data_IF_551817696316
#
_entry.id   IF_551817696316
#
_cell.length_a   1.000
_cell.length_b   1.000
_cell.length_c   1.000
_cell.angle_alpha   90.00
_cell.angle_beta   90.00
_cell.angle_gamma   90.00
#
_symmetry.space_group_name_H-M   'P 1'
#
loop_
_entity.id
_entity.type
_entity.pdbx_description
1 polymer ?
#
# COMPACT_ATOMS: atom_id res chain seq x y z
N UNK A 1 20.09 9.74 5.23
CA UNK A 1 19.94 8.65 4.67
C UNK A 1 19.87 8.45 3.23
N UNK A 2 20.81 7.82 2.66
CA UNK A 2 21.06 7.93 0.70
C UNK A 2 20.31 6.49 0.47
N UNK A 3 18.93 6.17 -0.15
CA UNK A 3 18.30 5.40 -0.19
C UNK A 3 18.93 4.60 -1.46
N UNK A 4 19.65 5.05 -2.58
CA UNK A 4 20.39 4.28 -3.58
C UNK A 4 21.63 3.47 -2.70
N UNK A 5 22.00 3.48 -2.02
CA UNK A 5 23.36 2.80 -1.03
C UNK A 5 22.29 1.78 -0.43
N UNK A 6 21.74 1.63 0.08
CA UNK A 6 20.55 0.79 0.96
C UNK A 6 20.12 -0.65 0.41
N UNK A 7 20.30 -0.85 -1.06
CA UNK A 7 19.27 -1.25 -1.90
C UNK A 7 17.59 -1.61 -1.84
N UNK A 8 17.52 0.02 -1.43
CA UNK A 8 15.36 0.12 -1.04
C UNK A 8 15.18 -0.19 -2.17
N UNK A 9 14.48 -0.65 -2.57
CA UNK A 9 13.31 -0.27 -4.40
C UNK A 9 12.05 0.51 -3.77
N UNK A 10 12.26 1.94 -4.08
CA UNK A 10 11.04 2.27 -4.37
C UNK A 10 10.00 2.57 -5.17
N UNK A 11 8.79 2.26 -5.06
CA UNK A 11 7.78 2.32 -5.53
C UNK A 11 6.66 3.52 -5.81
N UNK A 12 6.14 4.48 -6.24
CA UNK A 12 5.05 5.41 -5.69
C UNK A 12 3.47 5.27 -6.52
N UNK A 13 2.73 5.42 -6.01
CA UNK A 13 1.38 4.75 -5.92
C UNK A 13 0.27 6.33 -5.92
N UNK A 14 -0.91 6.00 -7.28
CA UNK A 14 -1.75 6.80 -6.79
C UNK A 14 -1.40 7.76 -7.98
N UNK A 15 -2.05 8.95 -8.24
CA UNK A 15 -2.33 10.00 -9.41
C UNK A 15 -1.00 11.09 -9.64
N UNK A 16 0.23 10.19 -10.01
CA UNK A 16 1.34 11.28 -10.59
C UNK A 16 0.81 11.97 -11.75
N UNK A 17 -0.18 12.48 -12.11
CA UNK A 17 -0.29 13.19 -13.06
C UNK A 17 -0.74 14.57 -12.64
N UNK A 18 -1.14 14.58 -11.06
CA UNK A 18 -1.40 15.86 -10.43
C UNK A 18 -0.02 16.54 -9.91
N UNK A 19 1.28 15.63 -10.19
CA UNK A 19 2.63 16.51 -9.80
C UNK A 19 2.96 17.46 -10.11
N UNK A 20 3.58 18.09 -9.95
CA UNK A 20 4.08 18.82 -10.69
C UNK A 20 5.05 18.34 -11.62
N UNK A 21 5.72 18.54 -12.97
CA UNK A 21 6.29 17.92 -13.98
C UNK A 21 8.00 17.28 -13.42
N UNK A 22 8.37 18.79 -12.58
CA UNK A 22 9.90 18.24 -12.05
C UNK A 22 9.83 17.28 -10.59
N UNK A 23 8.52 17.30 -9.99
CA UNK A 23 8.23 16.39 -8.94
C UNK A 23 8.10 14.87 -9.57
N UNK A 24 7.15 15.09 -10.79
CA UNK A 24 6.83 13.51 -11.34
C UNK A 24 8.55 12.77 -12.15
N UNK A 25 9.03 14.18 -12.83
CA UNK A 25 10.31 13.19 -13.29
C UNK A 25 11.31 12.71 -12.13
N UNK A 26 11.32 13.60 -10.91
CA UNK A 26 12.18 13.11 -9.95
C UNK A 26 11.86 11.40 -9.44
N UNK A 27 9.99 11.47 -9.24
CA UNK A 27 9.71 10.33 -8.87
C UNK A 27 10.02 8.63 -9.37
N UNK A 28 9.62 9.42 -11.21
CA UNK A 28 10.25 8.33 -12.10
C UNK A 28 11.90 7.54 -11.99
N UNK A 29 12.82 8.91 -12.42
CA UNK A 29 14.14 8.67 -11.67
C UNK A 29 14.54 7.78 -10.55
N UNK A 30 13.84 7.92 -9.23
CA UNK A 30 13.73 7.11 -8.13
C UNK A 30 13.54 6.08 -7.91
N UNK A 31 11.84 5.43 -9.04
CA UNK A 31 11.84 3.99 -9.35
C UNK A 31 12.80 3.68 -10.20
N UNK A 32 12.79 4.27 -11.38
CA UNK A 32 13.79 3.41 -12.58
C UNK A 32 15.41 2.92 -11.67
N UNK A 33 15.84 3.83 -10.79
CA UNK A 33 17.09 3.66 -10.55
C UNK A 33 16.92 2.38 -9.30
N UNK A 34 15.79 2.26 -8.46
CA UNK A 34 15.79 1.57 -7.48
C UNK A 34 15.05 0.18 -7.68
N UNK A 35 14.26 0.29 -9.09
CA UNK A 35 13.68 -1.22 -9.41
C UNK A 35 13.56 -2.55 -9.45
N UNK A 36 15.84 -2.33 -9.43
CA UNK A 36 16.69 -4.26 -9.43
C UNK A 36 16.82 -4.17 -7.73
N UNK A 37 16.26 -3.27 -6.90
CA UNK A 37 17.00 -3.54 -5.61
C UNK A 37 16.11 -4.24 -4.83
N UNK A 38 16.75 -5.71 -4.20
CA UNK A 38 16.11 -6.62 -3.32
C UNK A 38 15.80 -6.60 -2.39
N UNK A 39 16.74 -5.55 -1.41
CA UNK A 39 15.87 -4.99 0.17
C UNK A 39 14.53 -4.60 0.31
N UNK A 40 14.28 -4.07 1.32
CA UNK A 40 12.92 -2.91 1.63
C UNK A 40 12.75 -2.54 0.74
N UNK A 41 11.29 -2.88 0.08
CA UNK A 41 10.35 -2.30 -0.80
C UNK A 41 9.74 -1.30 0.13
N UNK A 42 9.64 -0.06 -0.34
CA UNK A 42 9.38 1.35 0.22
C UNK A 42 8.06 1.84 -0.97
N UNK A 43 6.86 1.65 -0.79
CA UNK A 43 5.64 1.92 -0.95
C UNK A 43 5.23 3.71 -1.16
N UNK A 44 5.51 4.48 -1.51
CA UNK A 44 4.78 6.05 -1.19
C UNK A 44 3.23 6.62 -2.13
N UNK A 45 2.83 6.89 -1.50
CA UNK A 45 1.45 7.24 -1.85
C UNK A 45 1.83 8.90 -1.86
N UNK A 46 1.38 9.18 -3.21
CA UNK A 46 1.65 10.53 -3.79
C UNK A 46 0.37 10.86 -4.73
N UNK A 47 -0.61 11.91 -4.15
CA UNK A 47 -1.62 11.87 -4.54
C UNK A 47 -2.76 10.85 -4.44
N UNK A 48 -2.73 9.75 -3.50
CA UNK A 48 -3.49 8.68 -3.53
C UNK A 48 -4.56 8.60 -3.02
N UNK A 49 -5.28 7.86 -2.91
CA UNK A 49 -6.56 7.95 -2.55
C UNK A 49 -7.09 6.41 -2.82
N UNK A 50 -7.63 5.46 -1.56
CA UNK A 50 -8.12 4.07 -1.72
C UNK A 50 -9.46 4.15 -2.39
N UNK A 51 -10.29 5.10 -2.45
CA UNK A 51 -11.56 5.23 -3.38
C UNK A 51 -10.91 5.34 -4.97
N UNK A 52 -10.55 6.29 -5.04
CA UNK A 52 -9.41 6.33 -6.87
C UNK A 52 -8.54 4.96 -6.97
N UNK A 53 -7.97 4.30 -6.36
CA UNK A 53 -7.56 3.35 -6.36
C UNK A 53 -8.45 1.88 -7.08
N UNK A 54 -9.67 1.80 -5.83
CA UNK A 54 -10.62 1.19 -6.45
C UNK A 54 -11.52 1.17 -7.52
N UNK A 55 -12.00 2.46 -7.73
CA UNK A 55 -12.70 3.09 -9.26
C UNK A 55 -11.57 2.61 -10.23
N UNK A 56 -9.89 3.17 -10.57
CA UNK A 56 -9.33 2.73 -11.45
C UNK A 56 -9.26 0.97 -11.39
N UNK A 57 -9.28 0.27 -10.75
CA UNK A 57 -9.20 -1.26 -10.68
C UNK A 57 -10.39 -1.69 -11.53
N UNK A 58 -11.76 -1.31 -10.95
CA UNK A 58 -12.64 -1.76 -11.51
C UNK A 58 -12.39 -1.62 -12.77
N UNK A 59 -12.31 -0.09 -13.41
CA UNK A 59 -12.34 0.21 -14.87
C UNK A 59 -11.42 -0.65 -15.82
N UNK A 60 -10.14 -1.06 -15.18
CA UNK A 60 -8.82 -1.82 -15.67
C UNK A 60 -9.63 -3.26 -16.01
N UNK A 61 -10.81 -3.88 -15.21
CA UNK A 61 -11.70 -5.06 -15.49
C UNK A 61 -12.58 -4.86 -15.96
N UNK A 62 -13.56 -3.92 -16.14
CA UNK A 62 -14.37 -3.81 -17.22
C UNK A 62 -13.48 -3.41 -18.47
N UNK A 63 -12.81 -3.32 -18.76
CA UNK A 63 -11.90 -2.76 -20.06
C UNK A 63 -11.39 -4.35 -20.64
N UNK A 64 -11.38 -5.06 -19.45
CA UNK A 64 -10.70 -6.50 -20.07
C UNK A 64 -11.77 -7.24 -19.97
N UNK A 65 -13.38 -7.25 -19.86
CA UNK A 65 -14.38 -7.67 -20.06
C UNK A 65 -14.95 -7.42 -21.42
N UNK A 66 -14.64 -5.81 -21.91
CA UNK A 66 -15.00 -5.12 -23.10
C UNK A 66 -14.24 -5.63 -24.33
N UNK A 67 -12.85 -6.32 -23.78
CA UNK A 67 -12.02 -6.99 -24.99
C UNK A 67 -12.16 -8.54 -24.80
N UNK A 68 -12.87 -8.87 -24.36
CA UNK A 68 -13.72 -10.15 -24.02
C UNK A 68 -12.15 -11.28 -23.76
N UNK A 69 -10.89 -11.15 -22.79
CA UNK A 69 -10.22 -11.38 -22.10
C UNK A 69 -10.58 -11.91 -21.02
N UNK A 70 -11.67 -11.38 -20.53
CA UNK A 70 -11.65 -11.60 -19.28
C UNK A 70 -13.66 -12.19 -19.00
N UNK A 71 -14.33 -13.01 -18.78
CA UNK A 71 -15.45 -13.26 -18.76
C UNK A 71 -15.95 -12.67 -17.53
N UNK A 72 -17.10 -12.56 -17.37
CA UNK A 72 -18.04 -11.74 -15.46
C UNK A 72 -18.09 -12.34 -14.97
N UNK A 73 -18.00 -13.63 -15.14
CA UNK A 73 -18.39 -15.03 -13.98
C UNK A 73 -16.98 -15.00 -13.62
N UNK A 74 -15.84 -14.67 -14.53
CA UNK A 74 -14.39 -14.83 -13.90
C UNK A 74 -13.75 -13.28 -12.73
N UNK A 75 -14.79 -12.73 -12.68
CA UNK A 75 -14.26 -11.47 -11.87
C UNK A 75 -14.60 -12.09 -10.24
N UNK A 76 -13.33 -11.99 -9.67
CA UNK A 76 -13.16 -12.45 -8.29
C UNK A 76 -12.73 -11.65 -7.24
N UNK A 77 -12.41 -11.62 -6.16
CA UNK A 77 -11.55 -10.96 -5.50
C UNK A 77 -10.25 -10.69 -5.74
N UNK A 78 -9.00 -11.64 -6.20
CA UNK A 78 -7.83 -11.72 -6.77
C UNK A 78 -7.98 -10.73 -8.08
N UNK A 79 -8.54 -11.27 -9.11
CA UNK A 79 -9.30 -10.08 -9.99
C UNK A 79 -8.93 -8.71 -9.92
N UNK A 80 -9.71 -8.75 -8.75
CA UNK A 80 -9.90 -7.04 -8.49
C UNK A 80 -8.31 -6.65 -8.11
N UNK A 81 -7.71 -7.08 -7.24
CA UNK A 81 -6.67 -6.99 -6.70
C UNK A 81 -5.61 -7.18 -7.35
N UNK A 82 -5.64 -7.72 -7.94
CA UNK A 82 -4.75 -7.60 -9.49
C UNK A 82 -4.27 -6.42 -10.27
N UNK A 83 -5.14 -5.60 -9.85
CA UNK A 83 -5.72 -4.55 -10.68
C UNK A 83 -5.42 -3.33 -9.97
N UNK A 84 -4.97 -3.20 -8.30
CA UNK A 84 -4.71 -2.11 -7.97
C UNK A 84 -3.49 -1.77 -7.76
N UNK A 85 -3.74 -0.38 -7.47
CA UNK A 85 -1.92 0.72 -7.38
C UNK A 85 -1.30 -0.23 -6.57
N UNK A 86 -1.57 -0.51 -5.59
CA UNK A 86 -0.66 -1.62 -4.76
C UNK A 86 -0.29 -2.98 -4.74
N UNK A 87 -0.91 -3.41 -6.02
CA UNK A 87 -0.56 -4.49 -6.91
C UNK A 87 0.62 -4.65 -7.58
N UNK A 88 1.47 -4.04 -7.18
CA UNK A 88 3.18 -4.18 -8.48
C UNK A 88 3.95 -4.91 -8.43
N UNK A 89 4.03 -5.48 -7.40
CA UNK A 89 5.12 -6.84 -7.53
C UNK A 89 4.45 -7.97 -6.22
N UNK A 90 4.71 -8.69 -7.11
CA UNK A 90 4.30 -10.22 -6.37
C UNK A 90 4.60 -10.53 -4.99
N UNK A 91 5.82 -9.95 -4.48
CA UNK A 91 5.98 -9.93 -2.90
C UNK A 91 5.42 -9.05 -2.17
N UNK A 92 4.51 -8.28 -2.49
CA UNK A 92 3.53 -7.17 -1.81
C UNK A 92 2.46 -7.62 -1.29
N UNK A 93 2.07 -7.92 -0.49
CA UNK A 93 1.28 -8.34 0.17
C UNK A 93 0.21 -6.88 1.05
N UNK A 94 -1.21 -7.22 1.32
CA UNK A 94 -1.50 -6.44 2.69
C UNK A 94 -0.91 -6.19 4.05
N UNK A 95 -0.76 -4.69 3.61
CA UNK A 95 -0.15 -4.72 5.32
C UNK A 95 -0.60 -5.46 6.43
N UNK A 96 0.33 -6.08 7.58
CA UNK A 96 -0.06 -6.61 8.91
C UNK A 96 -0.71 -5.29 9.96
N UNK A 97 0.15 -4.04 9.56
CA UNK A 97 0.44 -3.07 10.58
C UNK A 97 -0.46 -1.77 9.97
N UNK A 98 -1.26 -0.95 10.36
CA UNK A 98 -1.21 0.35 10.17
C UNK A 98 -1.14 1.13 11.45
N UNK A 99 0.10 2.10 11.88
CA UNK A 99 0.56 3.46 12.14
C UNK A 99 -0.34 4.27 12.00
N UNK A 100 -0.60 4.90 12.59
CA UNK A 100 -1.32 6.13 12.37
C UNK A 100 -0.67 7.36 13.41
N UNK A 101 -0.39 8.09 13.12
CA UNK A 101 0.09 9.42 13.91
C UNK A 101 -1.04 10.37 14.19
N UNK A 102 -0.34 11.60 15.50
CA UNK A 102 -1.74 12.91 15.23
C UNK A 102 -2.96 12.54 16.03
N UNK A 103 -3.20 11.45 16.44
CA UNK A 103 -3.95 10.71 17.64
C UNK A 103 -5.42 10.64 17.11
N UNK A 104 -5.52 10.22 15.39
CA UNK A 104 -6.99 10.56 15.31
C UNK A 104 -7.11 9.53 14.44
N UNK A 105 -8.10 8.69 14.93
CA UNK A 105 -9.08 7.25 14.79
C UNK A 105 -9.46 7.73 13.20
N UNK A 106 -9.05 7.55 12.32
CA UNK A 106 -9.78 7.19 10.89
C UNK A 106 -8.80 6.77 10.18
N UNK A 107 -9.14 6.38 8.89
CA UNK A 107 -7.95 5.53 7.80
C UNK A 107 -8.12 6.91 6.54
N UNK A 108 -8.78 7.75 6.61
CA UNK A 108 -9.03 9.00 5.48
C UNK A 108 -8.29 8.79 4.51
N UNK A 109 -9.21 7.53 3.31
CA UNK A 109 -9.53 7.06 2.55
C UNK A 109 -8.00 6.75 1.89
N UNK A 110 -7.32 6.02 3.11
CA UNK A 110 -6.19 5.23 3.09
C UNK A 110 -6.40 3.76 3.16
N UNK A 111 -5.50 3.10 2.19
CA UNK A 111 -5.67 1.79 1.82
C UNK A 111 -6.84 0.72 2.30
N UNK A 112 -8.16 0.93 1.35
CA UNK A 112 -9.15 1.05 1.95
C UNK A 112 -9.66 -0.42 1.30
N UNK A 113 -8.72 -1.70 0.47
CA UNK A 113 -9.41 -2.17 0.47
C UNK A 113 -8.33 -3.32 1.19
N UNK A 114 -6.97 -2.69 1.07
CA UNK A 114 -5.61 -3.56 1.68
C UNK A 114 -5.85 -3.99 3.35
N UNK A 115 -6.07 -3.16 3.59
CA UNK A 115 -6.24 -2.51 5.11
C UNK A 115 -7.81 -3.38 5.67
N UNK A 116 -8.86 -4.54 5.23
CA UNK A 116 -9.64 -4.89 5.33
C UNK A 116 -9.47 -6.05 6.72
N UNK A 117 -8.12 -6.63 6.91
CA UNK A 117 -7.41 -7.08 8.23
C UNK A 117 -6.39 -6.72 8.85
N UNK A 118 -5.90 -5.85 8.41
CA UNK A 118 -4.52 -5.44 9.29
C UNK A 118 -4.75 -4.39 10.46
N UNK A 119 -3.98 -5.14 11.16
CA UNK A 119 -4.00 -4.33 12.70
C UNK A 119 -3.81 -2.54 12.80
N UNK A 120 -4.75 -2.07 13.26
CA UNK A 120 -4.80 -0.44 13.54
C UNK A 120 -4.23 -0.15 14.65
N UNK A 121 -3.07 0.54 14.76
CA UNK A 121 -2.70 1.79 15.80
C UNK A 121 -2.32 3.12 15.88
N UNK A 122 -3.22 3.75 17.05
CA UNK A 122 -3.47 4.89 16.45
C UNK A 122 -2.38 5.54 17.88
N UNK A 123 -1.70 6.44 17.51
CA UNK A 123 -0.60 7.34 18.31
C UNK A 123 -1.01 8.56 18.45
N UNK A 124 -0.75 9.02 19.62
CA UNK A 124 -1.28 10.74 20.29
C UNK A 124 0.31 11.64 19.09
N UNK A 125 1.40 11.10 19.06
CA UNK A 125 2.61 11.61 18.49
C UNK A 125 2.13 12.12 17.18
N UNK A 126 2.19 13.64 16.99
CA UNK A 126 2.67 13.99 15.67
C UNK A 126 3.89 13.41 14.58
N UNK A 127 3.51 13.56 13.23
CA UNK A 127 4.62 13.01 12.21
C UNK A 127 6.00 12.78 12.71
N UNK A 128 6.38 14.79 12.75
CA UNK A 128 7.65 15.12 13.15
C UNK A 128 8.35 14.44 14.41
N UNK A 129 7.35 14.04 15.07
CA UNK A 129 7.67 14.01 16.70
C UNK A 129 7.93 12.23 17.06
N UNK A 130 7.43 11.08 15.71
CA UNK A 130 7.49 10.08 15.88
C UNK A 130 8.61 9.66 15.32
N UNK A 131 9.54 8.55 16.51
CA UNK A 131 10.12 8.32 16.06
C UNK A 131 10.85 6.90 16.54
N UNK A 132 12.40 6.31 16.54
CA UNK A 132 12.34 4.93 16.96
C UNK A 132 11.66 4.16 18.30
N UNK A 133 11.96 4.98 19.24
CA UNK A 133 10.97 4.45 20.45
C UNK A 133 9.37 4.51 20.17
N UNK A 134 8.91 5.68 19.96
CA UNK A 134 7.28 5.23 18.59
C UNK A 134 6.57 4.37 18.35
N UNK A 135 7.54 3.81 17.43
CA UNK A 135 7.64 2.78 16.79
C UNK A 135 7.72 1.41 17.44
N UNK A 136 8.79 1.37 18.14
CA UNK A 136 8.82 0.03 19.14
C UNK A 136 7.99 -0.23 19.93
N UNK A 137 7.00 1.28 20.42
CA UNK A 137 6.06 1.00 21.13
C UNK A 137 4.72 0.61 20.66
N UNK A 138 4.57 0.79 19.16
CA UNK A 138 3.44 0.47 18.48
C UNK A 138 3.59 -0.51 17.77
N UNK A 139 4.81 -0.96 17.46
CA UNK A 139 4.71 -2.91 17.29
C UNK A 139 4.77 -3.66 18.56
N UNK A 140 5.20 -3.29 19.72
CA UNK A 140 4.86 -3.91 20.28
C UNK A 140 3.24 -4.16 21.16
N UNK A 141 2.91 -3.05 20.92
CA UNK A 141 1.28 -3.21 20.64
C UNK A 141 0.55 -4.18 19.78
N UNK A 142 1.24 -3.81 18.43
CA UNK A 142 0.64 -4.71 17.56
C UNK A 142 1.05 -6.59 17.88
N UNK A 143 2.20 -6.70 18.26
CA UNK A 143 2.39 -7.80 18.64
C UNK A 143 1.90 -8.55 20.13
N UNK A 144 1.50 -8.17 20.92
CA UNK A 144 0.44 -8.34 21.70
C UNK A 144 -0.76 -8.71 21.55
N UNK A 145 -1.56 -8.58 20.44
CA UNK A 145 -2.64 -8.50 19.79
C UNK A 145 -2.88 -10.31 19.68
N UNK A 146 -3.57 -10.50 20.57
CA UNK A 146 -4.15 -12.07 19.88
C UNK A 146 -4.94 -12.60 18.66
N UNK A 147 -3.62 -13.02 17.46
CA UNK A 147 -3.95 -12.80 16.30
C UNK A 147 -5.48 -13.82 16.12
N UNK A 148 -6.50 -13.81 16.25
CA UNK A 148 -7.53 -14.85 16.19
C UNK A 148 -7.44 -15.01 13.96
N UNK A 149 -6.29 -14.98 14.23
CA UNK A 149 -6.81 -15.72 12.34
C UNK A 149 -7.74 -16.70 12.36
N UNK A 150 -8.98 -16.32 11.79
CA UNK A 150 -10.11 -17.12 11.64
C UNK A 150 -9.35 -18.52 11.41
N UNK A 151 -9.59 -19.31 11.93
CA UNK A 151 -8.87 -21.06 11.40
C UNK A 151 -9.51 -21.26 10.38
N UNK A 152 -8.84 -20.58 9.11
CA UNK A 152 -8.97 -21.45 8.18
C UNK A 152 -7.47 -22.23 7.97
N UNK A 153 -7.85 -23.28 8.80
CA UNK A 153 -7.35 -25.17 8.81
C UNK A 153 -7.57 -25.38 7.86
N UNK A 154 -6.81 -24.91 6.44
CA UNK A 154 -6.73 -25.98 5.04
C UNK A 154 -6.15 -27.04 5.49
N UNK A 155 -7.30 -28.24 5.72
CA UNK A 155 -6.66 -29.57 4.98
C UNK A 155 -5.89 -30.09 4.03
#
# INVERSE_FOLDING_TARGET
>A
MNIFTKGICVHFIGDLSRLPGTLRLLACQIQERTRHNKGLKLVVGLSYSGRQDLVQACKAVAAEVQRGSVDLDEIDESKLESKLLTTWDEEISDPDLLIRTSGEKRLSNFMLWQLAYTELVFVPELWPDFGENEYRVALAEYQERDRRFGRHQNK
#
